data_IF_372715611810
#
_entry.id   IF_372715611810
#
_cell.length_a   1.000
_cell.length_b   1.000
_cell.length_c   1.000
_cell.angle_alpha   90.00
_cell.angle_beta   90.00
_cell.angle_gamma   90.00
#
_symmetry.space_group_name_H-M   'P 1'
#
loop_
_entity.id
_entity.type
_entity.pdbx_description
1 polymer ?
#
# COMPACT_ATOMS: atom_id res chain seq x y z
N UNK A 1 7.59 -4.06 -12.37
CA UNK A 1 8.02 -5.38 -12.07
C UNK A 1 8.35 -5.45 -10.66
N UNK A 2 8.08 -6.61 -9.93
CA UNK A 2 8.13 -7.50 -9.15
C UNK A 2 9.54 -7.81 -8.37
N UNK A 3 9.79 -7.68 -6.99
CA UNK A 3 10.77 -7.82 -6.46
C UNK A 3 11.35 -9.53 -6.82
N UNK A 4 10.40 -10.04 -7.04
CA UNK A 4 10.68 -11.25 -8.03
C UNK A 4 10.58 -11.57 -9.08
N UNK A 5 11.11 -11.62 -10.07
CA UNK A 5 11.09 -11.77 -11.42
C UNK A 5 10.06 -13.21 -11.81
N UNK A 6 9.13 -12.75 -12.33
CA UNK A 6 8.41 -14.03 -13.28
C UNK A 6 8.96 -14.71 -14.01
N UNK A 7 8.02 -16.10 -14.17
CA UNK A 7 8.84 -16.81 -15.02
C UNK A 7 9.34 -16.38 -16.68
N UNK A 8 8.54 -15.44 -17.24
CA UNK A 8 8.29 -14.64 -18.66
C UNK A 8 9.78 -14.36 -18.58
N UNK A 9 10.04 -13.35 -17.57
CA UNK A 9 11.43 -12.44 -17.58
C UNK A 9 12.42 -13.53 -17.46
N UNK A 10 12.60 -14.68 -16.19
CA UNK A 10 13.68 -15.28 -16.33
C UNK A 10 13.62 -16.21 -17.51
N UNK A 11 13.33 -16.34 -18.50
CA UNK A 11 13.40 -17.04 -19.69
C UNK A 11 14.02 -15.74 -20.97
N UNK A 12 13.71 -14.73 -20.66
CA UNK A 12 14.08 -14.02 -21.70
C UNK A 12 15.46 -13.43 -21.18
N UNK A 13 15.88 -12.79 -20.16
CA UNK A 13 16.92 -12.59 -19.41
C UNK A 13 18.54 -12.73 -20.30
N UNK A 14 18.51 -14.21 -20.54
CA UNK A 14 19.28 -14.48 -21.42
C UNK A 14 19.42 -13.86 -23.13
N UNK A 15 18.37 -13.63 -23.72
CA UNK A 15 18.40 -12.96 -24.81
C UNK A 15 18.23 -11.05 -25.14
N UNK A 16 18.16 -10.94 -23.81
CA UNK A 16 17.85 -9.48 -23.56
C UNK A 16 19.68 -8.78 -23.94
N UNK A 17 19.32 -6.97 -24.46
CA UNK A 17 20.51 -6.22 -24.81
C UNK A 17 20.68 -5.65 -23.62
N UNK A 18 19.74 -5.45 -22.42
CA UNK A 18 19.38 -4.90 -21.13
C UNK A 18 18.57 -5.34 -20.36
N UNK A 19 18.11 -5.56 -19.24
CA UNK A 19 17.49 -6.10 -18.07
C UNK A 19 17.50 -5.13 -17.04
N UNK A 20 16.13 -4.58 -17.44
CA UNK A 20 16.08 -3.00 -16.30
C UNK A 20 15.37 -4.11 -15.26
N UNK A 21 15.65 -3.62 -14.09
CA UNK A 21 14.90 -4.26 -12.88
C UNK A 21 14.38 -2.82 -11.78
N UNK A 22 13.46 -3.28 -11.34
CA UNK A 22 12.56 -2.01 -10.28
C UNK A 22 13.22 -2.19 -8.85
N UNK A 23 13.64 -3.42 -8.28
CA UNK A 23 14.02 -3.95 -6.82
C UNK A 23 15.21 -4.35 -6.97
N UNK A 24 16.28 -3.92 -6.41
CA UNK A 24 17.59 -4.70 -6.58
C UNK A 24 17.24 -5.68 -6.35
N UNK A 25 18.71 -6.75 -6.88
CA UNK A 25 18.75 -7.75 -6.78
C UNK A 25 17.51 -9.12 -7.28
N UNK A 26 16.58 -8.48 -8.14
CA UNK A 26 15.54 -9.36 -8.29
C UNK A 26 16.25 -10.29 -9.61
N UNK A 27 17.58 -9.55 -10.60
CA UNK A 27 18.19 -10.67 -11.20
C UNK A 27 19.64 -10.90 -10.98
N UNK A 28 20.14 -12.04 -11.04
CA UNK A 28 21.90 -11.83 -10.55
C UNK A 28 22.83 -11.09 -11.84
N UNK A 29 23.47 -10.21 -10.48
CA UNK A 29 24.24 -9.44 -10.93
C UNK A 29 24.98 -9.35 -12.09
N UNK A 30 24.69 -9.07 -13.38
CA UNK A 30 25.59 -8.53 -14.85
C UNK A 30 25.98 -7.40 -15.11
N UNK A 31 26.74 -7.22 -16.09
CA UNK A 31 26.87 -5.95 -17.10
C UNK A 31 25.42 -4.91 -17.83
N UNK A 32 24.73 -6.32 -18.13
CA UNK A 32 23.77 -5.90 -18.54
C UNK A 32 21.81 -5.30 -17.87
N UNK A 33 22.36 -5.82 -16.34
CA UNK A 33 21.14 -5.49 -15.32
C UNK A 33 21.32 -4.08 -14.90
N UNK A 34 20.49 -3.41 -14.88
CA UNK A 34 20.40 -2.12 -14.25
C UNK A 34 18.99 -1.86 -13.37
N UNK A 35 19.14 -1.35 -12.24
CA UNK A 35 18.33 -1.06 -11.33
C UNK A 35 18.16 -0.02 -11.81
N UNK A 36 16.63 0.60 -12.14
CA UNK A 36 16.03 1.75 -12.52
C UNK A 36 14.48 1.95 -11.95
N UNK A 37 14.06 1.40 -10.88
CA UNK A 37 13.07 1.28 -10.21
C UNK A 37 11.38 1.48 -10.92
N UNK A 38 10.54 1.10 -10.99
CA UNK A 38 9.41 0.92 -11.48
C UNK A 38 9.05 2.41 -12.22
N UNK A 39 8.74 2.82 -13.26
CA UNK A 39 7.97 3.58 -13.82
C UNK A 39 6.91 4.11 -13.07
N UNK A 40 6.66 5.27 -12.32
CA UNK A 40 5.80 5.99 -11.54
C UNK A 40 5.21 7.25 -12.45
N UNK A 41 4.28 7.49 -12.27
CA UNK A 41 3.08 8.70 -12.40
C UNK A 41 3.79 10.33 -12.16
N UNK A 42 4.36 10.86 -13.36
CA UNK A 42 4.98 12.25 -12.67
C UNK A 42 4.15 13.14 -11.38
N UNK A 43 2.52 12.86 -11.15
CA UNK A 43 2.69 13.38 -10.22
C UNK A 43 2.14 13.17 -9.31
N UNK A 44 2.76 11.87 -8.64
CA UNK A 44 2.71 11.13 -7.94
C UNK A 44 3.71 11.62 -7.15
N UNK A 45 4.89 12.06 -7.63
CA UNK A 45 6.59 12.77 -7.10
C UNK A 45 5.80 13.89 -6.20
N UNK A 46 5.82 14.09 -4.85
CA UNK A 46 5.18 15.31 -3.94
C UNK A 46 6.29 15.81 -3.76
N UNK A 47 6.29 17.07 -3.92
CA UNK A 47 7.36 17.58 -3.66
C UNK A 47 7.15 18.86 -2.21
N UNK A 48 5.55 18.75 -2.32
CA UNK A 48 4.99 19.79 -1.10
C UNK A 48 5.42 19.26 0.64
N UNK A 49 6.08 19.99 1.02
CA UNK A 49 5.96 19.26 2.58
C UNK A 49 4.96 19.44 3.53
N UNK A 50 4.34 18.34 4.12
CA UNK A 50 2.90 17.69 4.14
C UNK A 50 2.73 18.72 5.57
N UNK A 51 1.76 18.77 5.59
CA UNK A 51 1.14 20.27 7.21
C UNK A 51 1.43 19.17 8.23
N UNK A 52 1.92 19.96 9.36
CA UNK A 52 2.39 19.29 10.23
C UNK A 52 1.24 18.34 10.91
N UNK A 53 1.73 17.40 11.51
CA UNK A 53 0.43 16.46 12.68
C UNK A 53 -0.02 17.01 13.83
N UNK A 54 0.65 17.88 14.53
CA UNK A 54 0.30 19.01 15.70
C UNK A 54 -0.81 19.58 15.72
N UNK A 55 -1.96 19.53 16.37
CA UNK A 55 -3.19 20.61 16.31
C UNK A 55 -4.28 19.49 15.52
N UNK A 56 -4.00 18.45 14.76
CA UNK A 56 -5.27 18.22 13.61
C UNK A 56 -5.17 16.92 13.72
N UNK A 57 -6.62 15.66 13.41
CA UNK A 57 -6.07 14.53 13.19
C UNK A 57 -5.31 14.08 12.21
N UNK A 58 -4.48 12.91 12.13
CA UNK A 58 -3.77 12.40 11.45
C UNK A 58 -5.18 11.43 10.04
N UNK A 59 -4.42 11.46 9.00
CA UNK A 59 -5.09 11.05 7.80
C UNK A 59 -4.94 10.09 7.51
N UNK A 60 -5.84 8.83 7.37
CA UNK A 60 -5.29 7.30 7.07
C UNK A 60 -6.24 6.96 5.86
N UNK A 61 -5.28 6.91 4.59
CA UNK A 61 -6.25 6.61 3.12
C UNK A 61 -6.03 5.01 3.11
N UNK A 62 -7.04 3.93 2.74
CA UNK A 62 -7.13 2.91 2.88
C UNK A 62 -7.20 2.10 1.20
N UNK A 63 -6.48 1.64 0.60
CA UNK A 63 -6.28 1.28 -0.51
C UNK A 63 -6.33 -0.45 -0.83
N UNK A 64 -7.90 -0.85 -1.60
CA UNK A 64 -7.80 -2.51 -1.71
C UNK A 64 -7.33 -2.29 -2.94
N UNK A 65 -7.19 -1.55 -4.14
CA UNK A 65 -7.18 -1.96 -5.49
C UNK A 65 -8.54 -1.56 -6.29
N UNK A 66 -8.49 -1.64 -7.37
CA UNK A 66 -9.27 -1.44 -8.10
C UNK A 66 -10.18 -2.50 -7.86
N UNK A 67 -10.31 -3.92 -7.65
CA UNK A 67 -11.32 -4.56 -7.12
C UNK A 67 -11.64 -4.28 -5.64
N UNK A 68 -11.04 -3.73 -5.20
CA UNK A 68 -11.24 -3.79 -3.54
C UNK A 68 -10.12 -4.65 -2.78
N UNK A 69 -10.01 -4.77 -1.70
CA UNK A 69 -9.58 -5.94 -0.95
C UNK A 69 -10.30 -5.79 0.42
N UNK A 70 -11.56 -7.16 0.03
CA UNK A 70 -12.28 -7.61 1.02
C UNK A 70 -12.26 -7.85 2.75
N UNK A 71 -10.43 -8.36 2.80
CA UNK A 71 -9.67 -8.68 3.79
C UNK A 71 -9.31 -7.19 4.90
N UNK A 72 -9.21 -5.94 3.92
CA UNK A 72 -8.70 -4.68 4.33
C UNK A 72 -10.61 -3.86 4.75
N UNK A 73 -11.30 -4.68 3.68
CA UNK A 73 -12.76 -4.04 4.33
C UNK A 73 -13.24 -3.99 5.19
N UNK A 74 -13.36 -5.33 6.04
CA UNK A 74 -13.29 -6.00 7.06
C UNK A 74 -12.46 -5.47 8.37
N UNK A 75 -11.19 -5.46 8.12
CA UNK A 75 -10.39 -5.28 9.26
C UNK A 75 -9.37 -3.77 9.67
N UNK A 76 -9.75 -2.86 8.72
CA UNK A 76 -9.88 -1.98 9.29
C UNK A 76 -10.69 -1.07 10.34
N UNK A 77 -12.16 -1.27 9.90
CA UNK A 77 -12.92 -0.83 10.73
C UNK A 77 -12.97 -1.35 11.95
N UNK A 78 -12.51 -2.66 12.11
CA UNK A 78 -12.36 -2.86 13.51
C UNK A 78 -11.53 -2.92 13.94
N UNK A 79 -10.35 -2.30 13.51
CA UNK A 79 -9.05 -1.93 14.39
C UNK A 79 -9.15 -0.71 14.76
N UNK A 80 -9.89 0.18 13.37
CA UNK A 80 -10.02 1.63 14.15
C UNK A 80 -10.97 1.97 15.60
N UNK A 81 -12.09 1.11 15.61
CA UNK A 81 -12.74 0.90 16.46
C UNK A 81 -12.26 0.52 17.98
N UNK A 82 -11.41 -0.08 17.81
CA UNK A 82 -10.71 -0.20 19.05
C UNK A 82 -9.58 1.10 19.59
N UNK A 83 -9.64 1.71 18.70
CA UNK A 83 -8.52 3.19 18.95
C UNK A 83 -9.24 3.95 20.50
N UNK A 84 -8.98 4.56 20.80
CA UNK A 84 -9.91 6.10 21.32
C UNK A 84 -10.36 6.34 20.83
N UNK A 85 -11.30 7.06 20.59
CA UNK A 85 -11.93 8.26 19.94
C UNK A 85 -11.05 8.98 19.31
N UNK A 86 -10.57 10.13 20.51
CA UNK A 86 -9.59 10.57 19.99
C UNK A 86 -8.36 10.77 19.29
N UNK A 87 -7.68 9.33 19.16
CA UNK A 87 -6.88 9.19 18.60
C UNK A 87 -7.31 8.60 17.25
N UNK A 88 -8.31 8.24 16.65
CA UNK A 88 -9.21 7.80 15.40
C UNK A 88 -8.59 8.83 14.28
N UNK A 89 -7.65 8.60 13.48
CA UNK A 89 -7.27 9.51 12.21
C UNK A 89 -9.13 9.79 11.07
N UNK A 90 -9.05 10.55 10.63
CA UNK A 90 -9.75 10.96 9.54
C UNK A 90 -9.65 9.83 8.44
N UNK A 91 -10.38 9.01 8.23
CA UNK A 91 -10.13 8.07 6.80
C UNK A 91 -10.92 8.05 5.50
N UNK A 92 -10.21 7.76 4.58
CA UNK A 92 -10.57 7.45 3.16
C UNK A 92 -10.13 6.36 2.72
N UNK A 93 -11.41 5.33 2.45
CA UNK A 93 -11.32 4.17 2.13
C UNK A 93 -11.38 3.79 0.54
N UNK A 94 -10.62 3.73 -0.25
CA UNK A 94 -11.32 2.68 -1.54
C UNK A 94 -11.57 1.30 -1.53
N UNK A 95 -12.84 0.94 -1.32
CA UNK A 95 -13.22 -0.58 -1.27
C UNK A 95 -13.31 -1.37 -2.09
N UNK A 96 -13.32 -1.00 -3.32
CA UNK A 96 -13.83 -1.85 -4.51
C UNK A 96 -14.98 -1.32 -5.07
N UNK A 97 -15.56 -1.33 -6.27
CA UNK A 97 -16.86 -1.23 -6.98
C UNK A 97 -17.85 -2.06 -6.41
N UNK A 98 -17.44 -3.44 -5.91
CA UNK A 98 -18.54 -4.24 -5.30
C UNK A 98 -18.64 -3.82 -3.80
N UNK A 99 -18.16 -3.44 -3.11
CA UNK A 99 -17.84 -3.35 -1.64
C UNK A 99 -17.88 -2.26 -1.05
N UNK A 100 -18.15 -1.42 -1.72
CA UNK A 100 -18.31 0.22 -0.89
C UNK A 100 -19.35 0.67 -0.46
N UNK A 101 -20.62 0.22 -0.88
CA UNK A 101 -21.78 -0.26 0.11
C UNK A 101 -21.45 -1.05 1.43
N UNK A 102 -21.22 -2.26 1.49
CA UNK A 102 -20.74 -2.68 2.70
C UNK A 102 -20.23 -2.50 3.24
N UNK A 103 -19.16 -2.01 2.88
CA UNK A 103 -17.83 -1.20 3.65
C UNK A 103 -18.08 -0.19 4.52
N UNK A 104 -18.90 0.63 3.86
CA UNK A 104 -19.77 2.05 4.60
C UNK A 104 -20.18 1.36 5.87
N UNK A 105 -21.43 0.24 5.77
CA UNK A 105 -21.54 -0.14 6.72
C UNK A 105 -21.22 -0.86 7.41
N UNK A 106 -20.10 -1.56 7.52
CA UNK A 106 -18.70 -1.86 8.12
C UNK A 106 -18.55 -0.53 9.34
N UNK A 107 -18.08 0.57 8.67
CA UNK A 107 -17.34 1.91 9.47
C UNK A 107 -18.57 2.27 10.46
N UNK A 108 -19.97 2.16 10.05
CA UNK A 108 -20.90 2.90 10.76
C UNK A 108 -21.40 1.78 11.96
N UNK A 109 -21.46 0.68 11.91
CA UNK A 109 -21.47 -0.58 12.76
C UNK A 109 -20.34 -0.11 13.68
N UNK A 110 -19.41 0.10 13.68
CA UNK A 110 -18.16 -0.10 14.23
C UNK A 110 -18.30 1.67 14.95
N UNK A 111 -19.07 2.25 14.32
CA UNK A 111 -18.52 3.91 14.95
C UNK A 111 -17.96 4.17 14.80
N UNK A 112 -17.38 4.17 13.61
CA UNK A 112 -16.10 5.33 12.64
C UNK A 112 -16.32 5.39 11.77
N UNK A 113 -16.38 7.17 11.89
CA UNK A 113 -16.39 7.99 10.65
C UNK A 113 -15.18 7.63 9.72
N UNK A 114 -15.74 7.45 8.35
CA UNK A 114 -14.85 7.36 6.90
C UNK A 114 -15.69 7.81 5.97
N UNK A 115 -14.49 8.31 4.92
CA UNK A 115 -15.16 8.37 2.99
C UNK A 115 -15.04 6.93 2.82
N UNK A 116 -15.95 6.51 2.27
CA UNK A 116 -15.49 5.21 1.62
C UNK A 116 -16.38 5.62 0.35
N UNK A 117 -15.29 5.19 -0.95
CA UNK A 117 -15.36 4.95 -2.39
C UNK A 117 -15.21 3.79 -3.27
N UNK A 118 -16.19 3.55 -4.17
CA UNK A 118 -15.48 2.28 -4.89
C UNK A 118 -14.06 2.42 -5.65
N UNK A 119 -13.61 3.59 -6.27
CA UNK A 119 -12.60 4.09 -6.31
C UNK A 119 -11.95 5.40 -6.41
N UNK A 120 -10.82 5.29 -6.88
CA UNK A 120 -9.82 7.35 -6.28
C UNK A 120 -9.64 7.24 -7.54
N UNK A 121 -9.95 8.33 -8.30
CA UNK A 121 -9.99 8.53 -9.81
C UNK A 121 -8.28 9.70 -9.62
N UNK A 122 -8.34 10.43 -8.46
CA UNK A 122 -7.37 11.19 -8.64
C UNK A 122 -6.42 10.67 -7.17
N UNK A 123 -5.39 10.01 -7.72
CA UNK A 123 -4.40 9.53 -6.79
C UNK A 123 -3.75 10.64 -6.43
N UNK A 124 -3.37 11.34 -6.73
CA UNK A 124 -2.41 12.49 -6.49
C UNK A 124 -3.15 13.23 -5.14
N UNK A 125 -3.67 13.58 -5.81
CA UNK A 125 -5.18 13.97 -4.85
C UNK A 125 -4.89 13.28 -2.99
N UNK A 126 -5.52 11.85 -3.55
CA UNK A 126 -5.30 10.96 -2.26
C UNK A 126 -4.08 10.98 -1.23
N UNK A 127 -2.91 10.75 -2.18
CA UNK A 127 -1.56 11.11 -1.47
C UNK A 127 -0.91 11.87 -1.09
N UNK A 128 -1.63 13.14 -1.27
CA UNK A 128 -1.10 14.59 -0.87
C UNK A 128 -2.11 14.46 0.26
N UNK A 129 -3.01 14.07 0.51
CA UNK A 129 -4.14 14.45 1.60
C UNK A 129 -3.25 13.43 2.85
N UNK A 130 -3.50 12.33 2.14
CA UNK A 130 -2.99 11.48 3.70
C UNK A 130 -1.41 11.08 4.37
N UNK A 131 -1.81 10.92 5.61
CA UNK A 131 -0.43 11.10 6.53
C UNK A 131 0.07 9.95 6.76
N UNK A 132 -1.14 8.55 6.43
CA UNK A 132 -0.22 7.08 6.68
C UNK A 132 -1.11 6.27 5.57
N UNK A 133 -0.67 5.56 5.12
CA UNK A 133 -0.99 4.52 3.97
C UNK A 133 -1.51 3.16 4.50
N UNK A 134 -2.52 2.27 4.23
CA UNK A 134 -3.07 0.86 4.64
C UNK A 134 -3.48 0.82 2.96
N UNK A 135 -2.22 -0.30 2.58
CA UNK A 135 -2.95 -1.01 1.42
C UNK A 135 -1.98 -2.57 1.25
N UNK A 136 -2.45 -2.75 0.03
CA UNK A 136 -1.42 -4.23 -0.59
C UNK A 136 -0.11 -3.98 -1.26
N UNK A 137 0.96 -4.49 -1.03
CA UNK A 137 2.09 -4.49 -1.41
C UNK A 137 2.35 -5.13 -2.92
N UNK A 138 1.34 -4.34 -3.67
CA UNK A 138 1.55 -4.39 -5.29
C UNK A 138 2.96 -3.93 -5.91
N UNK A 139 3.91 -4.23 -6.78
CA UNK A 139 4.86 -3.40 -7.03
C UNK A 139 4.82 -1.89 -7.29
N UNK A 140 3.70 -1.94 -8.13
CA UNK A 140 3.70 -0.39 -8.36
C UNK A 140 3.11 0.38 -7.02
N UNK A 141 2.09 0.21 -6.40
CA UNK A 141 1.86 0.43 -5.25
C UNK A 141 3.15 0.75 -4.11
N UNK A 142 4.05 0.14 -4.41
CA UNK A 142 5.61 0.22 -3.21
C UNK A 142 6.27 1.28 -4.05
N UNK A 143 6.45 1.19 -5.45
CA UNK A 143 6.70 2.21 -6.21
C UNK A 143 6.43 3.43 -6.07
N UNK A 144 4.97 3.85 -5.81
CA UNK A 144 4.24 5.29 -5.51
C UNK A 144 4.55 5.63 -4.32
N UNK A 145 4.15 4.59 -3.73
CA UNK A 145 4.49 4.88 -1.68
C UNK A 145 6.26 5.87 -1.82
N UNK A 146 7.04 5.32 -2.46
CA UNK A 146 8.20 5.43 -2.36
C UNK A 146 8.17 6.81 -3.02
N UNK A 147 7.77 7.21 -3.88
CA UNK A 147 7.77 8.49 -5.03
C UNK A 147 6.90 9.49 -4.31
N UNK A 148 5.78 9.43 -3.51
CA UNK A 148 5.36 10.06 -2.59
C UNK A 148 5.41 10.57 -1.46
N UNK A 149 6.60 9.56 -0.94
CA UNK A 149 7.31 9.83 0.39
C UNK A 149 5.87 9.34 1.42
N UNK A 150 5.14 8.10 1.57
CA UNK A 150 4.23 7.87 2.54
C UNK A 150 4.66 7.13 3.48
N UNK A 151 4.55 6.74 4.59
CA UNK A 151 4.72 5.66 5.22
C UNK A 151 3.80 5.14 5.36
N UNK A 152 3.74 3.89 5.60
CA UNK A 152 2.49 2.85 5.03
C UNK A 152 2.66 1.48 6.03
N UNK A 153 1.61 0.86 6.35
CA UNK A 153 0.98 -0.64 6.38
C UNK A 153 0.79 -1.48 5.23
N UNK A 154 1.95 -2.36 4.90
CA UNK A 154 1.89 -2.70 4.13
C UNK A 154 1.69 -4.54 4.24
N UNK A 155 -0.23 -4.99 3.76
CA UNK A 155 -0.70 -5.94 4.25
C UNK A 155 -0.70 -7.11 2.82
N UNK A 156 0.58 -7.67 2.60
CA UNK A 156 1.09 -8.23 1.22
C UNK A 156 -0.21 -9.51 1.38
N UNK A 157 -0.96 -9.48 -0.01
CA UNK A 157 -1.84 -10.86 -0.51
C UNK A 157 -1.31 -11.95 0.23
N UNK A 158 -1.56 -13.23 0.76
CA UNK A 158 -1.45 -14.41 1.16
C UNK A 158 -1.25 -15.46 -0.74
N UNK A 159 -0.39 -15.91 -0.51
CA UNK A 159 -0.46 -17.02 -1.76
C UNK A 159 0.46 -15.81 -2.99
N UNK A 160 0.24 -15.17 -2.50
CA UNK A 160 0.74 -14.33 -3.86
C UNK A 160 2.10 -15.38 -4.95
N UNK A 161 2.00 -15.59 -6.34
CA UNK A 161 2.71 -16.10 -7.07
C UNK A 161 3.87 -16.33 -6.42
N UNK A 162 4.67 -17.22 -6.13
CA UNK A 162 6.20 -16.69 -5.73
C UNK A 162 6.28 -16.00 -4.67
N UNK A 163 5.62 -15.56 -4.02
CA UNK A 163 5.65 -14.24 -2.75
C UNK A 163 6.07 -12.83 -2.95
N UNK A 164 5.63 -12.74 -4.24
CA UNK A 164 6.17 -11.57 -4.70
C UNK A 164 6.07 -9.92 -3.90
N UNK A 165 4.76 -10.15 -3.37
CA UNK A 165 4.23 -9.12 -2.76
C UNK A 165 4.83 -8.82 -1.17
N UNK A 166 5.09 -9.98 -0.60
CA UNK A 166 6.10 -10.15 0.59
C UNK A 166 7.38 -9.41 0.28
N UNK A 167 8.47 -9.46 -0.57
CA UNK A 167 9.21 -9.13 -1.16
C UNK A 167 9.55 -7.66 -1.55
N UNK A 168 7.80 -7.57 -2.36
CA UNK A 168 8.02 -5.68 -2.66
C UNK A 168 7.75 -5.06 -1.18
N UNK A 169 7.17 -5.66 -0.34
CA UNK A 169 7.17 -4.61 1.07
C UNK A 169 8.07 -4.81 1.74
N UNK A 170 8.91 -6.24 1.83
CA UNK A 170 10.35 -5.90 2.31
C UNK A 170 11.44 -4.63 2.02
N UNK A 171 11.22 -4.49 0.69
CA UNK A 171 11.65 -3.39 0.29
C UNK A 171 11.38 -1.64 1.00
N UNK A 172 9.98 -1.41 0.97
CA UNK A 172 9.97 -0.25 1.97
C UNK A 172 10.43 -0.40 3.25
N UNK A 173 10.13 -1.83 3.82
CA UNK A 173 10.52 -2.29 5.60
C UNK A 173 11.59 -1.78 6.29
N UNK A 174 12.90 -2.45 4.64
CA UNK A 174 14.10 -2.72 5.70
C UNK A 174 14.27 -1.03 5.59
N UNK A 175 14.22 0.37 4.76
CA UNK A 175 14.40 1.29 4.81
C UNK A 175 13.71 2.23 6.06
N UNK A 176 12.99 0.96 6.71
CA UNK A 176 11.83 2.05 7.77
C UNK A 176 10.86 2.87 7.06
N UNK A 177 10.45 2.81 6.32
CA UNK A 177 9.64 3.49 5.61
C UNK A 177 7.64 2.96 5.56
N UNK A 178 8.08 1.77 6.13
CA UNK A 178 6.97 0.43 6.05
C UNK A 178 6.91 0.00 7.03
N UNK A 179 5.93 -0.47 7.63
CA UNK A 179 5.68 -1.69 8.40
C UNK A 179 4.93 -3.03 7.74
N UNK A 180 5.45 -3.99 7.57
CA UNK A 180 4.80 -5.19 6.82
C UNK A 180 3.72 -5.99 7.84
N UNK A 181 2.94 -6.07 7.56
CA UNK A 181 1.77 -6.69 8.13
C UNK A 181 0.54 -7.62 7.31
N UNK A 182 1.60 -9.12 7.67
CA UNK A 182 0.74 -10.19 7.17
C UNK A 182 -0.47 -10.70 7.00
N UNK A 183 -1.27 -10.70 5.73
CA UNK A 183 -2.98 -11.29 6.39
C UNK A 183 -2.93 -12.07 7.00
N UNK A 184 -2.21 -12.95 7.05
CA UNK A 184 -2.52 -14.13 8.02
C UNK A 184 -2.49 -14.03 9.55
N UNK A 185 -1.94 -13.10 9.95
CA UNK A 185 -1.44 -13.09 10.91
C UNK A 185 -1.62 -11.99 11.73
N UNK A 186 -1.96 -10.95 10.87
CA UNK A 186 -2.55 -9.66 11.45
C UNK A 186 -4.24 -9.43 11.63
N UNK A 187 -4.48 -8.97 13.07
CA UNK A 187 -5.92 -9.14 13.60
C UNK A 187 -5.88 -7.43 13.51
N UNK A 188 -7.26 -7.35 14.12
CA UNK A 188 -7.59 -5.55 14.35
C UNK A 188 -6.72 -5.05 15.54
N UNK A 189 -6.34 -5.80 16.72
CA UNK A 189 -5.77 -5.51 17.61
C UNK A 189 -4.24 -5.33 17.07
N UNK A 190 -3.57 -6.30 16.36
CA UNK A 190 -2.42 -6.09 15.91
C UNK A 190 -1.74 -4.43 14.62
N UNK A 191 -3.34 -4.62 14.24
CA UNK A 191 -3.01 -3.30 13.00
C UNK A 191 -3.78 -1.77 14.03
N UNK A 192 -4.45 -1.82 15.05
CA UNK A 192 -4.44 -0.53 16.49
C UNK A 192 -3.56 -0.75 16.56
N UNK A 193 -2.58 -1.49 17.13
CA UNK A 193 -1.28 -1.05 17.88
C UNK A 193 -0.30 -0.29 16.90
N UNK A 194 -0.14 -0.60 15.92
CA UNK A 194 0.72 0.24 14.70
C UNK A 194 -0.23 1.67 14.14
N UNK A 195 -1.26 2.02 14.19
CA UNK A 195 -2.05 2.98 14.21
C UNK A 195 -1.86 4.11 15.59
#
# INVERSE_FOLDING_TARGET
>A
QNAVAGTANRLLVPLAARVCEAFPQTFAASAKCLTTGNPVRTELFLATPRQPLPGRRARLLVMGGSLGAEPLNKLVPLALASLPEAHRPEVFHQAGKQHDGPTAERYKAAGVEAQVAPFIADMAQAYAWADLVICRAGALTVSELAAAGLPSLLVPLPHAIDDHQSRNAEFLAREGAAFVMPQATTGAAELAARL
#
